data_IF_945070235100
#
_entry.id   IF_945070235100
#
_cell.length_a   1.000
_cell.length_b   1.000
_cell.length_c   1.000
_cell.angle_alpha   90.00
_cell.angle_beta   90.00
_cell.angle_gamma   90.00
#
_symmetry.space_group_name_H-M   'P 1'
#
loop_
_entity.id
_entity.type
_entity.pdbx_description
1 polymer ?
2 non-polymer ?
3 water ?
#
# COMPACT_ATOMS: atom_id res chain seq x y z
N UNK A 5 -1.88 22.64 8.76
CA UNK A 5 -0.73 21.66 8.74
C UNK A 5 -0.83 20.64 9.88
N UNK A 6 -1.36 21.07 11.02
CA UNK A 6 -1.57 20.16 12.13
C UNK A 6 -2.70 19.19 11.81
N UNK A 7 -3.82 19.74 11.32
CA UNK A 7 -4.96 18.90 10.97
C UNK A 7 -4.54 17.87 9.94
N UNK A 8 -3.81 18.31 8.92
CA UNK A 8 -3.42 17.43 7.82
C UNK A 8 -2.42 16.40 8.32
N UNK A 9 -1.59 16.81 9.27
CA UNK A 9 -0.52 15.94 9.74
C UNK A 9 -1.07 14.81 10.59
N UNK A 10 -2.07 15.13 11.41
CA UNK A 10 -2.74 14.10 12.20
C UNK A 10 -3.52 13.16 11.28
N UNK A 11 -4.24 13.73 10.32
CA UNK A 11 -4.95 12.95 9.33
C UNK A 11 -3.99 12.00 8.58
N UNK A 12 -2.83 12.50 8.17
CA UNK A 12 -1.89 11.67 7.40
C UNK A 12 -1.28 10.57 8.28
N UNK A 13 -1.00 10.90 9.54
CA UNK A 13 -0.38 9.96 10.44
C UNK A 13 -1.31 8.76 10.58
N UNK A 14 -2.59 9.06 10.73
CA UNK A 14 -3.62 8.04 10.88
C UNK A 14 -3.89 7.22 9.59
N UNK A 15 -3.33 7.65 8.47
CA UNK A 15 -3.42 6.89 7.22
C UNK A 15 -2.16 6.11 6.91
N UNK A 16 -1.15 6.21 7.75
CA UNK A 16 0.12 5.54 7.45
C UNK A 16 0.05 4.03 7.55
N UNK A 17 0.75 3.37 6.63
CA UNK A 17 1.08 1.95 6.69
C UNK A 17 2.57 1.98 6.92
N UNK A 18 2.95 1.80 8.17
CA UNK A 18 4.32 2.04 8.61
C UNK A 18 5.21 0.81 8.35
N UNK A 19 6.36 1.05 7.70
CA UNK A 19 7.35 0.02 7.40
C UNK A 19 8.70 0.34 8.04
N UNK A 20 9.54 -0.67 8.18
CA UNK A 20 10.90 -0.41 8.65
C UNK A 20 11.74 -0.01 7.45
N UNK A 24 16.47 -5.60 6.61
CA UNK A 24 15.33 -6.54 6.50
C UNK A 24 14.63 -6.67 7.83
N UNK A 25 13.33 -6.97 7.77
CA UNK A 25 12.56 -7.29 8.95
C UNK A 25 13.23 -8.40 9.76
N UNK A 26 13.16 -8.27 11.08
CA UNK A 26 13.55 -9.35 12.00
C UNK A 26 12.54 -9.31 13.12
N UNK A 27 12.49 -10.35 13.96
CA UNK A 27 11.57 -10.35 15.10
C UNK A 27 11.73 -9.05 15.89
N UNK A 28 12.98 -8.72 16.20
CA UNK A 28 13.33 -7.53 16.96
C UNK A 28 12.86 -6.23 16.29
N UNK A 29 13.14 -6.09 14.99
CA UNK A 29 12.77 -4.93 14.17
C UNK A 29 11.25 -4.76 14.13
N UNK A 30 10.56 -5.89 14.02
CA UNK A 30 9.11 -5.87 13.86
C UNK A 30 8.45 -5.47 15.18
N UNK A 31 9.02 -5.94 16.29
CA UNK A 31 8.47 -5.59 17.60
C UNK A 31 8.60 -4.08 17.79
N UNK A 32 9.77 -3.56 17.47
CA UNK A 32 10.03 -2.13 17.56
C UNK A 32 9.09 -1.34 16.65
N UNK A 33 8.87 -1.87 15.44
CA UNK A 33 7.92 -1.25 14.50
C UNK A 33 6.49 -1.14 15.08
N UNK A 34 6.00 -2.23 15.67
CA UNK A 34 4.69 -2.22 16.31
C UNK A 34 4.63 -1.13 17.39
N UNK A 35 5.68 -1.02 18.20
CA UNK A 35 5.70 0.02 19.22
C UNK A 35 5.72 1.38 18.56
N UNK A 36 6.43 1.50 17.43
CA UNK A 36 6.58 2.79 16.74
C UNK A 36 5.24 3.30 16.18
N UNK A 37 4.40 2.36 15.76
CA UNK A 37 3.05 2.65 15.25
C UNK A 37 2.05 3.22 16.27
N UNK A 38 2.36 3.08 17.56
CA UNK A 38 1.48 3.62 18.61
C UNK A 38 2.13 4.89 19.09
N UNK A 39 1.66 6.04 18.63
CA UNK A 39 2.32 7.30 18.95
C UNK A 39 1.55 8.12 20.00
N UNK A 40 2.19 9.15 20.56
CA UNK A 40 1.51 10.00 21.55
C UNK A 40 0.25 10.68 21.04
N UNK A 41 0.09 10.77 19.73
CA UNK A 41 -1.08 11.49 19.18
C UNK A 41 -2.08 10.54 18.52
N UNK A 42 -1.79 9.25 18.54
CA UNK A 42 -2.65 8.30 17.84
C UNK A 42 -1.84 7.21 17.16
N UNK A 43 -2.55 6.26 16.56
CA UNK A 43 -1.92 5.13 15.91
C UNK A 43 -1.93 5.31 14.40
N UNK A 44 -0.89 4.79 13.73
CA UNK A 44 -0.94 4.61 12.28
C UNK A 44 -2.06 3.59 11.99
N UNK A 45 -2.52 3.52 10.75
CA UNK A 45 -3.61 2.60 10.46
C UNK A 45 -3.09 1.17 10.45
N UNK A 46 -1.82 1.01 10.08
CA UNK A 46 -1.27 -0.33 9.81
C UNK A 46 0.22 -0.32 9.91
N UNK A 47 0.79 -1.52 9.92
CA UNK A 47 2.22 -1.69 9.66
C UNK A 47 2.35 -2.56 8.41
N UNK A 48 3.56 -2.52 7.81
CA UNK A 48 3.86 -3.30 6.63
C UNK A 48 5.11 -4.13 6.90
N UNK A 49 4.96 -5.45 6.77
CA UNK A 49 6.03 -6.37 7.14
C UNK A 49 6.03 -7.58 6.20
N UNK A 50 7.12 -8.36 6.23
CA UNK A 50 7.14 -9.66 5.52
C UNK A 50 6.13 -10.65 6.13
N UNK A 51 5.59 -11.58 5.31
CA UNK A 51 4.50 -12.44 5.81
C UNK A 51 4.85 -13.19 7.10
N UNK A 52 6.08 -13.69 7.21
CA UNK A 52 6.37 -14.59 8.31
C UNK A 52 6.33 -13.94 9.68
N UNK A 53 6.39 -12.60 9.69
CA UNK A 53 6.37 -11.85 10.92
C UNK A 53 4.98 -11.43 11.33
N UNK A 54 3.96 -11.85 10.57
CA UNK A 54 2.60 -11.46 10.93
C UNK A 54 2.14 -11.97 12.30
N UNK A 55 2.37 -13.26 12.62
CA UNK A 55 1.97 -13.76 13.94
C UNK A 55 2.60 -13.01 15.13
N UNK A 56 3.90 -12.74 15.08
CA UNK A 56 4.49 -12.09 16.22
C UNK A 56 4.10 -10.60 16.30
N UNK A 57 3.89 -9.96 15.15
CA UNK A 57 3.37 -8.58 15.12
C UNK A 57 1.95 -8.53 15.70
N UNK A 58 1.12 -9.52 15.36
CA UNK A 58 -0.27 -9.48 15.85
C UNK A 58 -0.28 -9.55 17.39
N UNK A 59 0.49 -10.48 17.93
CA UNK A 59 0.72 -10.60 19.37
C UNK A 59 1.20 -9.29 20.01
N UNK A 60 2.21 -8.67 19.40
CA UNK A 60 2.82 -7.47 19.94
C UNK A 60 1.78 -6.34 19.95
N UNK A 61 1.01 -6.24 18.88
CA UNK A 61 0.02 -5.17 18.78
C UNK A 61 -1.06 -5.36 19.83
N UNK A 62 -1.50 -6.60 19.98
CA UNK A 62 -2.51 -6.93 20.96
C UNK A 62 -1.98 -6.58 22.34
N UNK A 63 -0.76 -7.00 22.66
CA UNK A 63 -0.23 -6.79 24.01
C UNK A 63 -0.13 -5.31 24.38
N UNK A 64 0.12 -4.43 23.41
CA UNK A 64 0.27 -3.03 23.72
C UNK A 64 -1.08 -2.30 23.59
N UNK A 65 -2.14 -3.06 23.37
CA UNK A 65 -3.49 -2.54 23.43
C UNK A 65 -3.98 -1.85 22.16
N UNK A 66 -3.33 -2.16 21.05
CA UNK A 66 -3.69 -1.56 19.76
C UNK A 66 -4.02 -2.64 18.71
N UNK A 67 -5.03 -3.48 19.01
CA UNK A 67 -5.45 -4.55 18.13
C UNK A 67 -6.02 -4.05 16.82
N UNK A 68 -6.37 -2.76 16.75
CA UNK A 68 -6.98 -2.24 15.55
C UNK A 68 -5.95 -1.81 14.50
N UNK A 69 -4.67 -1.77 14.88
CA UNK A 69 -3.62 -1.51 13.92
C UNK A 69 -3.55 -2.71 12.97
N UNK A 70 -3.76 -2.47 11.67
CA UNK A 70 -3.80 -3.55 10.70
C UNK A 70 -2.40 -4.02 10.30
N UNK A 71 -2.32 -5.24 9.77
CA UNK A 71 -1.05 -5.76 9.27
C UNK A 71 -1.11 -6.04 7.77
N UNK A 72 -0.27 -5.32 7.01
CA UNK A 72 -0.23 -5.43 5.57
C UNK A 72 1.04 -6.16 5.18
N UNK A 73 0.99 -6.93 4.11
CA UNK A 73 2.22 -7.61 3.67
C UNK A 73 2.27 -7.65 2.15
N UNK A 74 3.27 -8.31 1.58
CA UNK A 74 3.38 -8.33 0.12
C UNK A 74 3.76 -9.73 -0.38
N UNK A 75 3.38 -10.00 -1.62
CA UNK A 75 3.70 -11.25 -2.30
C UNK A 75 4.10 -10.99 -3.74
N UNK A 76 4.69 -12.03 -4.38
CA UNK A 76 5.33 -11.89 -5.68
C UNK A 76 6.40 -10.79 -5.62
N UNK A 77 7.05 -10.71 -4.46
CA UNK A 77 7.79 -9.53 -4.00
C UNK A 77 9.23 -9.93 -3.84
N UNK A 78 10.17 -9.02 -4.18
CA UNK A 78 9.82 -7.70 -4.71
C UNK A 78 9.83 -7.64 -6.24
N UNK A 79 10.19 -8.75 -6.89
CA UNK A 79 10.45 -8.84 -8.34
C UNK A 79 9.31 -8.74 -9.33
N UNK A 80 8.12 -9.08 -8.90
CA UNK A 80 7.01 -9.02 -9.84
C UNK A 80 7.15 -10.00 -11.00
N UNK A 81 7.55 -11.25 -10.70
CA UNK A 81 7.67 -12.27 -11.75
C UNK A 81 6.29 -12.65 -12.31
N UNK A 82 6.26 -13.42 -13.39
CA UNK A 82 5.01 -13.69 -14.08
C UNK A 82 4.48 -15.12 -13.87
N UNK A 83 4.88 -15.74 -12.76
CA UNK A 83 4.44 -17.08 -12.41
C UNK A 83 3.23 -16.97 -11.49
N UNK A 84 2.04 -17.27 -12.02
CA UNK A 84 0.83 -17.10 -11.25
C UNK A 84 0.74 -18.09 -10.10
N UNK A 85 1.13 -19.34 -10.36
CA UNK A 85 1.05 -20.36 -9.33
C UNK A 85 1.84 -19.95 -8.09
N UNK A 86 3.04 -19.39 -8.30
CA UNK A 86 3.86 -18.97 -7.18
C UNK A 86 3.26 -17.75 -6.49
N UNK A 87 2.90 -16.72 -7.25
CA UNK A 87 2.26 -15.56 -6.63
C UNK A 87 1.05 -16.00 -5.81
N UNK A 88 0.27 -16.91 -6.37
CA UNK A 88 -0.94 -17.36 -5.67
C UNK A 88 -0.60 -18.14 -4.39
N UNK A 89 0.38 -19.03 -4.45
CA UNK A 89 0.80 -19.77 -3.26
C UNK A 89 1.27 -18.84 -2.16
N UNK A 90 2.09 -17.85 -2.54
CA UNK A 90 2.56 -16.87 -1.58
C UNK A 90 1.39 -16.12 -0.99
N UNK A 91 0.40 -15.77 -1.80
CA UNK A 91 -0.78 -15.03 -1.32
C UNK A 91 -1.59 -15.89 -0.33
N UNK A 92 -1.75 -17.16 -0.65
CA UNK A 92 -2.45 -18.04 0.25
C UNK A 92 -1.73 -18.14 1.59
N UNK A 93 -0.40 -18.22 1.55
CA UNK A 93 0.38 -18.28 2.76
C UNK A 93 0.26 -16.98 3.58
N UNK A 94 0.35 -15.83 2.92
CA UNK A 94 0.15 -14.54 3.57
C UNK A 94 -1.20 -14.51 4.29
N UNK A 95 -2.24 -15.00 3.63
CA UNK A 95 -3.56 -15.05 4.25
C UNK A 95 -3.54 -15.95 5.51
N UNK A 96 -2.92 -17.11 5.39
CA UNK A 96 -2.79 -18.05 6.49
C UNK A 96 -2.03 -17.51 7.71
N UNK A 97 -0.99 -16.72 7.46
CA UNK A 97 -0.26 -16.11 8.56
C UNK A 97 -1.12 -15.11 9.31
N UNK A 98 -2.11 -14.54 8.63
CA UNK A 98 -3.08 -13.62 9.26
C UNK A 98 -3.08 -12.20 8.70
N UNK A 99 -2.59 -12.04 7.48
CA UNK A 99 -2.55 -10.71 6.82
C UNK A 99 -3.95 -10.10 6.83
N UNK A 100 -4.02 -8.79 7.07
CA UNK A 100 -5.26 -8.01 6.81
C UNK A 100 -5.38 -7.60 5.33
N UNK A 101 -4.23 -7.36 4.71
CA UNK A 101 -4.17 -7.00 3.31
C UNK A 101 -2.91 -7.65 2.75
N UNK A 102 -2.98 -8.07 1.49
CA UNK A 102 -1.82 -8.53 0.72
C UNK A 102 -1.64 -7.62 -0.48
N UNK A 103 -0.43 -7.07 -0.62
CA UNK A 103 -0.08 -6.30 -1.80
C UNK A 103 0.73 -7.18 -2.72
N UNK A 104 0.11 -7.60 -3.83
CA UNK A 104 0.81 -8.42 -4.79
C UNK A 104 1.54 -7.55 -5.84
N UNK A 105 2.78 -7.88 -6.14
CA UNK A 105 3.49 -7.12 -7.19
C UNK A 105 3.02 -7.54 -8.59
N UNK A 106 2.51 -6.59 -9.35
CA UNK A 106 2.09 -6.81 -10.74
C UNK A 106 3.27 -7.27 -11.58
N UNK A 107 3.02 -8.15 -12.57
CA UNK A 107 4.10 -8.55 -13.48
C UNK A 107 4.35 -7.46 -14.52
N UNK A 108 5.06 -6.43 -14.08
CA UNK A 108 5.26 -5.23 -14.91
C UNK A 108 6.22 -5.48 -16.07
N UNK A 109 7.23 -6.34 -15.85
CA UNK A 109 8.10 -6.65 -16.99
C UNK A 109 7.31 -7.35 -18.08
N UNK A 110 6.38 -8.23 -17.69
CA UNK A 110 5.56 -8.91 -18.68
C UNK A 110 4.74 -7.89 -19.45
N UNK A 111 4.13 -6.95 -18.73
CA UNK A 111 3.34 -5.93 -19.42
C UNK A 111 4.23 -5.13 -20.38
N UNK A 112 5.44 -4.80 -19.93
CA UNK A 112 6.35 -3.99 -20.73
C UNK A 112 6.76 -4.75 -21.99
N UNK A 113 6.72 -6.08 -21.92
CA UNK A 113 7.01 -6.93 -23.06
C UNK A 113 5.75 -7.23 -23.85
N UNK A 114 4.67 -6.55 -23.50
CA UNK A 114 3.45 -6.60 -24.32
C UNK A 114 2.45 -7.66 -23.91
N UNK A 115 2.72 -8.32 -22.79
CA UNK A 115 1.82 -9.36 -22.31
C UNK A 115 0.92 -8.76 -21.23
N UNK A 116 -0.29 -8.35 -21.62
CA UNK A 116 -1.25 -7.78 -20.69
C UNK A 116 -2.08 -8.84 -19.97
N UNK A 117 -2.15 -10.03 -20.56
CA UNK A 117 -3.03 -11.06 -20.03
C UNK A 117 -2.54 -11.59 -18.68
N UNK A 118 -1.23 -11.77 -18.57
CA UNK A 118 -0.72 -12.48 -17.42
C UNK A 118 -0.94 -11.66 -16.15
N UNK A 119 -0.85 -10.32 -16.28
CA UNK A 119 -1.14 -9.43 -15.15
C UNK A 119 -2.57 -9.55 -14.71
N UNK A 120 -3.47 -9.62 -15.68
CA UNK A 120 -4.89 -9.78 -15.37
C UNK A 120 -5.12 -11.10 -14.61
N UNK A 121 -4.64 -12.19 -15.18
CA UNK A 121 -4.88 -13.53 -14.60
C UNK A 121 -4.25 -13.63 -13.21
N UNK A 122 -3.06 -13.06 -13.07
CA UNK A 122 -2.36 -13.11 -11.80
C UNK A 122 -3.11 -12.37 -10.71
N UNK A 123 -3.53 -11.14 -10.98
CA UNK A 123 -4.21 -10.35 -9.98
C UNK A 123 -5.53 -11.00 -9.65
N UNK A 124 -6.23 -11.47 -10.68
CA UNK A 124 -7.55 -12.09 -10.48
C UNK A 124 -7.47 -13.33 -9.57
N UNK A 125 -6.47 -14.17 -9.82
CA UNK A 125 -6.26 -15.36 -9.00
C UNK A 125 -6.00 -14.99 -7.53
N UNK A 126 -5.16 -13.99 -7.30
CA UNK A 126 -4.85 -13.57 -5.94
C UNK A 126 -6.07 -12.91 -5.27
N UNK A 127 -6.83 -12.14 -6.03
CA UNK A 127 -8.00 -11.48 -5.50
C UNK A 127 -9.01 -12.52 -5.05
N UNK A 128 -9.19 -13.58 -5.86
CA UNK A 128 -10.15 -14.68 -5.53
C UNK A 128 -9.88 -15.02 -4.05
N UNK A 129 -8.62 -15.15 -3.65
CA UNK A 129 -8.21 -16.12 -2.70
C UNK A 129 -8.38 -15.12 -1.49
N UNK A 130 -7.96 -13.85 -1.68
CA UNK A 130 -8.04 -12.84 -0.63
C UNK A 130 -9.50 -12.56 -0.26
N UNK A 131 -10.32 -12.39 -1.28
CA UNK A 131 -11.75 -12.06 -1.07
C UNK A 131 -12.47 -13.13 -0.26
N UNK A 132 -12.16 -14.39 -0.55
CA UNK A 132 -12.75 -15.52 0.19
C UNK A 132 -12.38 -15.48 1.67
N UNK A 133 -11.23 -14.86 1.99
CA UNK A 133 -10.75 -14.81 3.36
C UNK A 133 -10.97 -13.44 4.00
N UNK A 134 -11.75 -12.58 3.34
CA UNK A 134 -11.99 -11.21 3.82
C UNK A 134 -10.70 -10.41 4.07
N UNK A 135 -9.77 -10.60 3.15
CA UNK A 135 -8.48 -9.92 3.13
C UNK A 135 -8.45 -9.04 1.88
N UNK A 136 -7.97 -7.80 2.03
CA UNK A 136 -7.91 -6.90 0.88
C UNK A 136 -6.73 -7.28 -0.01
N UNK A 137 -6.90 -7.18 -1.31
CA UNK A 137 -5.80 -7.36 -2.24
C UNK A 137 -5.40 -6.02 -2.83
N UNK A 138 -4.18 -5.56 -2.50
CA UNK A 138 -3.61 -4.39 -3.14
C UNK A 138 -2.69 -4.87 -4.26
N UNK A 139 -2.55 -4.05 -5.29
CA UNK A 139 -1.65 -4.35 -6.41
C UNK A 139 -0.60 -3.26 -6.59
N UNK A 140 0.66 -3.66 -6.43
CA UNK A 140 1.82 -2.74 -6.62
C UNK A 140 2.23 -2.79 -8.09
N UNK A 141 2.08 -1.68 -8.81
CA UNK A 141 2.33 -1.70 -10.27
C UNK A 141 3.79 -1.33 -10.63
N UNK A 142 4.48 -0.70 -9.68
CA UNK A 142 5.90 -0.35 -9.80
C UNK A 142 6.09 0.73 -10.84
N UNK A 143 5.52 1.89 -10.53
CA UNK A 143 5.51 3.05 -11.41
C UNK A 143 6.90 3.52 -11.79
N UNK A 144 7.85 3.30 -10.90
CA UNK A 144 9.22 3.70 -11.16
C UNK A 144 9.94 2.85 -12.17
N UNK A 145 9.39 1.66 -12.45
CA UNK A 145 9.90 0.78 -13.50
C UNK A 145 9.11 0.93 -14.79
N UNK A 146 7.77 1.04 -14.68
CA UNK A 146 6.94 1.32 -15.86
C UNK A 146 7.34 2.63 -16.55
N UNK A 147 7.51 3.65 -15.72
CA UNK A 147 7.98 4.98 -16.12
C UNK A 147 6.99 5.77 -16.97
N UNK A 148 6.53 5.17 -18.06
CA UNK A 148 5.64 5.86 -19.01
C UNK A 148 4.20 6.01 -18.50
N UNK A 149 3.63 7.17 -18.73
CA UNK A 149 2.25 7.43 -18.30
C UNK A 149 1.28 6.37 -18.84
N UNK A 150 1.42 5.99 -20.10
CA UNK A 150 0.47 5.06 -20.73
C UNK A 150 0.54 3.69 -20.09
N UNK A 151 1.74 3.29 -19.70
CA UNK A 151 2.00 2.01 -19.05
C UNK A 151 1.47 2.03 -17.62
N UNK A 152 1.61 3.18 -16.98
CA UNK A 152 1.10 3.32 -15.63
C UNK A 152 -0.43 3.22 -15.68
N UNK A 153 -1.04 3.92 -16.64
CA UNK A 153 -2.49 3.85 -16.81
C UNK A 153 -2.96 2.44 -17.09
N UNK A 154 -2.23 1.76 -17.95
CA UNK A 154 -2.65 0.42 -18.40
C UNK A 154 -2.50 -0.59 -17.27
N UNK A 155 -1.38 -0.56 -16.56
CA UNK A 155 -1.24 -1.45 -15.40
C UNK A 155 -2.34 -1.18 -14.36
N UNK A 156 -2.72 0.09 -14.17
CA UNK A 156 -3.72 0.38 -13.16
C UNK A 156 -5.05 -0.19 -13.62
N UNK A 157 -5.34 -0.04 -14.91
CA UNK A 157 -6.64 -0.48 -15.47
C UNK A 157 -6.80 -1.99 -15.38
N UNK A 158 -5.76 -2.68 -15.83
CA UNK A 158 -5.72 -4.14 -15.80
C UNK A 158 -5.93 -4.58 -14.36
N UNK A 159 -5.19 -3.97 -13.44
CA UNK A 159 -5.31 -4.33 -12.02
C UNK A 159 -6.73 -4.17 -11.48
N UNK A 160 -7.34 -3.04 -11.82
CA UNK A 160 -8.70 -2.76 -11.38
C UNK A 160 -9.69 -3.76 -12.02
N UNK A 161 -9.55 -4.01 -13.33
CA UNK A 161 -10.47 -4.96 -13.99
C UNK A 161 -10.36 -6.39 -13.45
N UNK A 162 -9.17 -6.72 -12.95
CA UNK A 162 -8.93 -8.02 -12.36
C UNK A 162 -9.40 -8.07 -10.91
N UNK A 163 -9.84 -6.93 -10.37
CA UNK A 163 -10.38 -6.91 -9.01
C UNK A 163 -9.52 -6.34 -7.88
N UNK A 164 -8.46 -5.61 -8.19
CA UNK A 164 -7.70 -4.95 -7.13
C UNK A 164 -8.59 -4.13 -6.22
N UNK A 165 -8.41 -4.29 -4.91
CA UNK A 165 -9.02 -3.43 -3.91
C UNK A 165 -8.30 -2.09 -3.73
N UNK A 166 -7.01 -2.09 -4.05
CA UNK A 166 -6.19 -0.88 -3.92
C UNK A 166 -5.12 -0.97 -4.98
N UNK A 167 -4.70 0.19 -5.51
CA UNK A 167 -3.59 0.22 -6.42
C UNK A 167 -2.48 1.06 -5.81
N UNK A 168 -1.26 0.58 -6.00
CA UNK A 168 -0.13 1.04 -5.17
C UNK A 168 1.03 1.43 -6.05
N UNK A 169 1.73 2.51 -5.74
CA UNK A 169 2.71 2.96 -6.71
C UNK A 169 3.88 1.99 -6.86
N UNK A 170 4.41 1.55 -5.72
CA UNK A 170 5.78 1.07 -5.65
C UNK A 170 5.98 0.09 -4.51
N UNK A 171 7.03 -0.68 -4.64
CA UNK A 171 7.39 -1.64 -3.65
C UNK A 171 8.16 -0.91 -2.51
N UNK A 172 7.73 -1.09 -1.23
CA UNK A 172 8.44 -0.46 -0.15
C UNK A 172 9.92 -0.80 -0.18
N UNK A 173 10.75 0.22 -0.08
CA UNK A 173 12.19 0.03 -0.07
C UNK A 173 12.88 -0.01 -1.42
N UNK A 174 12.11 0.04 -2.51
CA UNK A 174 12.68 -0.08 -3.85
C UNK A 174 13.70 1.03 -4.09
N UNK A 175 14.95 0.68 -4.42
CA UNK A 175 15.94 1.75 -4.47
C UNK A 175 15.58 2.82 -5.50
N UNK A 176 15.56 4.06 -5.04
CA UNK A 176 15.40 5.21 -5.92
C UNK A 176 14.03 5.28 -6.59
N UNK A 177 13.05 4.54 -6.05
CA UNK A 177 11.75 4.56 -6.68
C UNK A 177 10.66 4.74 -5.64
N UNK A 178 9.74 5.62 -5.96
CA UNK A 178 8.69 5.93 -5.03
C UNK A 178 7.63 6.70 -5.78
N UNK A 179 6.55 6.98 -5.07
CA UNK A 179 5.47 7.80 -5.62
C UNK A 179 6.01 9.18 -6.01
N UNK A 180 5.38 9.76 -7.02
CA UNK A 180 5.58 11.16 -7.39
C UNK A 180 4.18 11.76 -7.52
N UNK A 181 4.09 13.09 -7.52
CA UNK A 181 2.76 13.68 -7.68
C UNK A 181 2.19 13.29 -9.03
N UNK A 182 3.05 13.15 -10.03
CA UNK A 182 2.59 12.76 -11.34
C UNK A 182 2.03 11.33 -11.37
N UNK A 183 2.76 10.37 -10.83
CA UNK A 183 2.22 9.00 -10.84
C UNK A 183 0.99 8.85 -9.98
N UNK A 184 0.97 9.51 -8.83
CA UNK A 184 -0.20 9.47 -7.98
C UNK A 184 -1.39 10.07 -8.71
N UNK A 185 -1.19 11.22 -9.37
CA UNK A 185 -2.27 11.80 -10.14
C UNK A 185 -2.81 10.87 -11.23
N UNK A 186 -1.91 10.24 -11.99
CA UNK A 186 -2.32 9.34 -13.06
C UNK A 186 -3.13 8.19 -12.51
N UNK A 187 -2.65 7.58 -11.43
CA UNK A 187 -3.32 6.39 -10.90
C UNK A 187 -4.68 6.72 -10.34
N UNK A 188 -4.78 7.83 -9.63
CA UNK A 188 -6.03 8.31 -9.10
C UNK A 188 -7.02 8.72 -10.19
N UNK A 189 -6.53 9.28 -11.30
CA UNK A 189 -7.43 9.56 -12.44
C UNK A 189 -8.00 8.30 -13.06
N UNK A 190 -7.23 7.21 -13.06
CA UNK A 190 -7.77 5.95 -13.53
C UNK A 190 -8.95 5.52 -12.66
N UNK A 191 -8.77 5.58 -11.33
CA UNK A 191 -9.83 5.22 -10.39
C UNK A 191 -11.06 6.08 -10.69
N UNK A 192 -10.84 7.38 -10.85
CA UNK A 192 -11.96 8.28 -11.13
C UNK A 192 -12.63 7.96 -12.46
N UNK A 193 -11.81 7.82 -13.49
CA UNK A 193 -12.32 7.61 -14.85
C UNK A 193 -13.03 6.28 -15.03
N UNK A 194 -12.55 5.25 -14.35
CA UNK A 194 -13.21 3.95 -14.41
C UNK A 194 -14.46 3.86 -13.54
N UNK A 195 -14.69 4.91 -12.75
CA UNK A 195 -15.86 5.02 -11.87
C UNK A 195 -15.83 4.10 -10.67
N UNK A 196 -14.63 3.78 -10.21
CA UNK A 196 -14.50 2.78 -9.14
C UNK A 196 -14.03 3.37 -7.81
N UNK A 197 -14.20 4.68 -7.62
CA UNK A 197 -13.78 5.31 -6.37
C UNK A 197 -14.33 4.66 -5.09
N UNK A 198 -15.53 4.06 -5.14
CA UNK A 198 -16.04 3.43 -3.93
C UNK A 198 -15.28 2.14 -3.59
N UNK A 199 -14.82 1.44 -4.62
CA UNK A 199 -14.30 0.10 -4.41
C UNK A 199 -12.78 -0.02 -4.56
N UNK A 200 -12.12 1.06 -4.98
CA UNK A 200 -10.64 0.95 -5.13
C UNK A 200 -9.99 2.17 -4.52
N UNK A 201 -8.95 1.92 -3.71
CA UNK A 201 -8.20 2.98 -3.07
C UNK A 201 -6.82 3.11 -3.68
N UNK A 202 -6.07 4.05 -3.14
CA UNK A 202 -4.76 4.37 -3.69
C UNK A 202 -3.74 4.39 -2.58
N UNK A 203 -2.53 3.91 -2.87
CA UNK A 203 -1.45 3.97 -1.88
C UNK A 203 -0.17 4.45 -2.51
N UNK A 204 0.22 5.70 -2.22
CA UNK A 204 1.57 6.16 -2.58
C UNK A 204 2.58 5.53 -1.63
N UNK A 205 3.57 4.82 -2.19
CA UNK A 205 4.69 4.26 -1.42
C UNK A 205 5.96 5.02 -1.78
N UNK A 206 6.64 5.55 -0.78
CA UNK A 206 7.80 6.42 -1.08
C UNK A 206 7.33 7.81 -1.51
N UNK A 207 8.27 8.72 -1.67
CA UNK A 207 7.95 10.03 -2.24
C UNK A 207 7.42 11.05 -1.26
N UNK A 208 7.04 10.59 -0.07
CA UNK A 208 6.44 11.46 0.90
C UNK A 208 7.25 11.43 2.18
N UNK A 209 8.01 12.49 2.42
CA UNK A 209 8.96 12.46 3.52
C UNK A 209 8.65 13.52 4.57
N UNK A 210 7.93 14.57 4.17
CA UNK A 210 7.64 15.66 5.08
C UNK A 210 6.14 15.84 5.31
N UNK A 211 5.78 16.51 6.40
CA UNK A 211 4.40 16.91 6.64
C UNK A 211 3.85 17.74 5.47
N UNK A 212 4.68 18.62 4.93
CA UNK A 212 4.30 19.37 3.75
C UNK A 212 3.94 18.47 2.56
N UNK A 213 4.79 17.47 2.31
CA UNK A 213 4.54 16.50 1.23
C UNK A 213 3.17 15.85 1.45
N UNK A 214 2.95 15.39 2.67
CA UNK A 214 1.70 14.64 2.97
C UNK A 214 0.49 15.53 2.75
N UNK A 215 0.60 16.78 3.19
CA UNK A 215 -0.49 17.75 2.99
C UNK A 215 -0.86 17.88 1.51
N UNK A 216 0.15 17.99 0.64
CA UNK A 216 -0.10 18.20 -0.79
C UNK A 216 -0.68 16.97 -1.45
N UNK A 217 -0.23 15.80 -1.03
CA UNK A 217 -0.71 14.54 -1.60
C UNK A 217 -2.18 14.37 -1.27
N UNK A 218 -2.55 14.63 -0.02
CA UNK A 218 -3.95 14.53 0.38
C UNK A 218 -4.81 15.57 -0.34
N UNK A 219 -4.22 16.73 -0.59
CA UNK A 219 -4.95 17.77 -1.29
C UNK A 219 -5.36 17.31 -2.70
N UNK A 220 -4.50 16.52 -3.34
CA UNK A 220 -4.82 16.00 -4.67
C UNK A 220 -6.01 15.06 -4.59
N UNK A 221 -5.97 14.15 -3.62
CA UNK A 221 -7.11 13.28 -3.33
C UNK A 221 -8.40 14.06 -3.07
N UNK A 222 -8.33 15.07 -2.21
CA UNK A 222 -9.53 15.83 -1.83
C UNK A 222 -10.10 16.54 -3.04
N UNK A 223 -9.18 17.07 -3.86
CA UNK A 223 -9.51 17.79 -5.10
C UNK A 223 -10.25 16.88 -6.05
N UNK A 224 -9.75 15.66 -6.19
CA UNK A 224 -10.23 14.73 -7.19
C UNK A 224 -11.56 14.08 -6.81
N UNK A 225 -11.70 13.73 -5.54
CA UNK A 225 -12.82 12.91 -5.10
C UNK A 225 -13.66 13.57 -4.03
N UNK A 226 -13.31 14.77 -3.62
CA UNK A 226 -13.96 15.41 -2.48
C UNK A 226 -13.29 15.00 -1.20
N UNK A 227 -13.45 15.83 -0.18
CA UNK A 227 -12.68 15.67 1.05
C UNK A 227 -12.99 14.41 1.87
N UNK A 228 -14.17 13.80 1.69
CA UNK A 228 -14.53 12.60 2.48
C UNK A 228 -13.94 11.28 1.95
N UNK A 229 -13.45 11.30 0.72
CA UNK A 229 -13.04 10.07 0.06
C UNK A 229 -11.87 9.36 0.71
N UNK A 230 -10.81 10.12 1.02
CA UNK A 230 -9.54 9.52 1.44
C UNK A 230 -9.54 9.10 2.91
N UNK A 231 -10.44 8.17 3.23
CA UNK A 231 -10.42 7.56 4.54
C UNK A 231 -9.42 6.39 4.51
N UNK A 232 -9.27 5.69 5.64
CA UNK A 232 -8.26 4.62 5.73
C UNK A 232 -8.42 3.49 4.71
N UNK A 233 -9.65 3.25 4.26
CA UNK A 233 -9.92 2.24 3.24
C UNK A 233 -9.46 2.67 1.85
N UNK A 234 -9.48 3.98 1.58
CA UNK A 234 -9.20 4.44 0.22
C UNK A 234 -7.87 5.19 0.01
N UNK A 235 -7.19 5.55 1.09
CA UNK A 235 -5.88 6.19 0.98
C UNK A 235 -4.96 5.69 2.08
N UNK A 236 -3.68 5.48 1.76
CA UNK A 236 -2.71 5.16 2.78
C UNK A 236 -1.36 5.64 2.32
N UNK A 237 -0.57 6.16 3.26
CA UNK A 237 0.82 6.49 2.98
C UNK A 237 1.69 5.31 3.36
N UNK A 238 2.32 4.68 2.37
CA UNK A 238 3.28 3.60 2.65
C UNK A 238 4.61 4.28 2.86
N UNK A 239 5.03 4.39 4.12
CA UNK A 239 6.20 5.17 4.46
C UNK A 239 6.85 4.64 5.72
N UNK A 240 7.90 5.35 6.17
CA UNK A 240 8.69 4.88 7.30
C UNK A 240 8.94 5.97 8.37
N UNK A 241 10.02 5.81 9.13
CA UNK A 241 10.33 6.68 10.27
C UNK A 241 10.43 8.17 9.91
N UNK A 242 10.88 8.43 8.68
CA UNK A 242 11.17 9.80 8.28
C UNK A 242 9.90 10.61 8.22
N UNK A 243 8.90 10.06 7.53
CA UNK A 243 7.60 10.72 7.46
C UNK A 243 6.94 10.75 8.83
N UNK A 244 7.00 9.67 9.60
CA UNK A 244 6.34 9.67 10.89
C UNK A 244 6.91 10.77 11.79
N UNK A 245 8.23 10.87 11.78
CA UNK A 245 8.94 11.89 12.55
C UNK A 245 8.51 13.30 12.16
N UNK A 246 8.38 13.54 10.87
CA UNK A 246 8.01 14.86 10.36
C UNK A 246 6.60 15.21 10.77
N UNK A 247 5.71 14.24 10.67
CA UNK A 247 4.33 14.44 11.08
C UNK A 247 4.21 14.71 12.58
N UNK A 248 4.95 13.96 13.39
CA UNK A 248 4.90 14.16 14.83
C UNK A 248 5.45 15.53 15.21
N UNK A 249 6.45 15.98 14.49
CA UNK A 249 7.02 17.30 14.76
C UNK A 249 6.01 18.40 14.43
N UNK A 250 5.33 18.24 13.29
CA UNK A 250 4.30 19.21 12.92
C UNK A 250 3.25 19.28 14.00
N UNK A 251 3.12 18.19 14.75
CA UNK A 251 2.12 18.10 15.81
C UNK A 251 2.69 18.43 17.18
N UNK A 252 4.00 18.67 17.25
CA UNK A 252 4.61 19.16 18.50
C UNK A 252 5.33 18.10 19.29
N UNK A 253 5.73 17.02 18.61
CA UNK A 253 6.49 15.93 19.21
C UNK A 253 7.72 15.62 18.37
X LIG B 1 0.66 -1.48 1.34
X LIG B 1 0.77 -0.67 2.46
X LIG B 1 1.96 0.00 2.72
X LIG B 1 3.02 -0.14 1.84
X LIG B 1 2.91 -0.96 0.71
X LIG B 1 1.73 -1.64 0.46
X LIG B 1 -0.63 -2.21 1.12
X LIG B 1 -1.38 -2.39 2.11
X LIG B 1 -0.98 -2.65 -0.08
#
# INVERSE_FOLDING_TARGET
MATDLKASSLRALKLMHLATANDDDTDENVIALCHQAKTPVGNTDAIFIYPRFIPIARKTLKEQGTPEIRICTSTNFPHGNDDIDIALAETRAAIAYGADSVAVVFPYRALMAGNEQVGFDLVKACKEACAAANVLLAVIIETGELKDEALIRKASEISIKAGADNIVTSTPGKVAEGATPESARIMMEVIRDMGVEKTVGFIPVGGVRTAEDAQKYLAIADELFGADWADSRHYAFGASSSLLASLLKALGHGDGKSASSYGSLEHHHHHH
BEN C1 C2 C3 C4 C5 C6 C N1 N2
#
